data_IF_309736930753
#
_entry.id   IF_309736930753
#
_cell.length_a   1.000
_cell.length_b   1.000
_cell.length_c   1.000
_cell.angle_alpha   90.00
_cell.angle_beta   90.00
_cell.angle_gamma   90.00
#
_symmetry.space_group_name_H-M   'P 1'
#
loop_
_entity.id
_entity.type
_entity.pdbx_description
1 polymer ?
#
# COMPACT_ATOMS: atom_id res chain seq x y z
N UNK A 1 16.89 1.65 -5.79
CA UNK A 1 15.48 1.68 -6.15
C UNK A 1 14.95 2.65 -5.06
N UNK A 2 13.91 3.18 -5.47
CA UNK A 2 13.62 4.59 -4.88
C UNK A 2 12.39 4.49 -3.58
N UNK A 3 12.52 3.73 -2.49
CA UNK A 3 11.53 3.81 -0.92
C UNK A 3 10.71 4.68 -0.88
N UNK A 4 10.88 5.89 -1.75
CA UNK A 4 10.04 6.60 -2.27
C UNK A 4 8.36 6.62 -2.35
N UNK A 5 7.99 5.52 -3.26
CA UNK A 5 6.80 4.87 -3.30
C UNK A 5 5.80 4.78 -2.34
N UNK A 6 6.84 4.39 -1.30
CA UNK A 6 6.05 3.94 -0.01
C UNK A 6 5.47 5.15 0.67
N UNK A 7 6.28 6.28 0.85
CA UNK A 7 5.54 7.52 1.30
C UNK A 7 4.02 7.87 0.57
N UNK A 8 3.78 7.44 -0.65
CA UNK A 8 2.36 7.83 -1.06
C UNK A 8 1.43 7.21 0.16
N UNK A 9 0.32 8.45 0.37
CA UNK A 9 -0.96 7.58 1.18
C UNK A 9 -1.80 6.53 0.52
N UNK A 10 -1.50 6.51 -1.04
CA UNK A 10 -2.44 5.26 -1.35
C UNK A 10 -1.60 4.12 -1.09
N UNK A 11 -0.56 4.25 -1.16
CA UNK A 11 0.40 3.12 -1.29
C UNK A 11 0.65 2.53 0.65
N UNK A 12 0.30 3.72 1.60
CA UNK A 12 0.35 3.58 2.91
C UNK A 12 -1.06 3.11 3.28
N UNK A 13 -2.10 3.28 2.82
CA UNK A 13 -3.60 2.80 3.04
C UNK A 13 -3.81 1.14 2.32
N UNK A 14 -3.11 1.14 1.39
CA UNK A 14 -3.27 -0.42 0.88
C UNK A 14 -1.85 -1.28 2.01
N UNK A 15 -1.11 -0.66 2.39
CA UNK A 15 -0.18 -1.51 3.51
C UNK A 15 -1.17 -1.55 5.23
N UNK A 16 -1.81 -1.00 5.48
CA UNK A 16 -2.03 -0.62 6.48
C UNK A 16 -3.13 -1.46 6.72
N UNK A 17 -4.01 -1.29 5.55
CA UNK A 17 -5.23 -2.35 5.33
C UNK A 17 -5.05 -3.57 4.98
N UNK A 18 -4.07 -4.31 4.61
CA UNK A 18 -3.51 -5.49 5.08
C UNK A 18 -3.14 -6.29 5.88
N UNK A 19 -2.08 -5.16 6.83
CA UNK A 19 -1.47 -5.73 8.09
C UNK A 19 -2.29 -5.27 9.67
N UNK A 20 -3.08 -4.30 9.46
CA UNK A 20 -3.61 -3.89 10.16
C UNK A 20 -5.24 -4.24 10.52
N UNK A 21 -5.71 -4.04 9.13
CA UNK A 21 -6.86 -4.13 9.10
C UNK A 21 -7.98 -3.09 8.38
N UNK A 22 -9.28 -2.91 7.77
CA UNK A 22 -9.70 -2.19 6.97
C UNK A 22 -10.27 -0.80 7.95
N UNK A 23 -10.55 -1.38 9.30
CA UNK A 23 -10.63 0.14 10.40
C UNK A 23 -9.56 0.84 10.27
N UNK A 24 -8.64 0.85 9.99
CA UNK A 24 -7.08 1.29 9.70
C UNK A 24 -6.88 2.04 8.77
N UNK A 25 -7.19 2.07 7.80
CA UNK A 25 -7.35 2.96 6.43
C UNK A 25 -7.13 4.69 6.78
N UNK A 26 -6.38 4.79 5.95
CA UNK A 26 -6.77 6.54 6.14
C UNK A 26 -6.15 7.00 7.43
N UNK A 27 -5.68 6.50 8.84
CA UNK A 27 -5.54 6.74 10.04
C UNK A 27 -4.54 6.73 9.96
N UNK A 28 -3.18 6.79 9.13
CA UNK A 28 -1.66 6.69 9.49
C UNK A 28 -1.40 7.53 8.80
N UNK A 29 0.25 7.69 9.01
CA UNK A 29 1.10 8.48 8.11
C UNK A 29 2.59 8.39 8.52
N UNK A 30 3.15 8.64 7.63
CA UNK A 30 4.88 8.42 7.68
C UNK A 30 5.45 9.31 8.36
N UNK A 31 6.44 9.02 9.67
CA UNK A 31 7.26 9.42 10.43
C UNK A 31 8.91 9.16 9.93
N UNK A 32 9.59 10.12 10.57
CA UNK A 32 11.18 10.15 10.88
C UNK A 32 11.34 8.67 11.25
N UNK A 33 12.53 8.11 9.93
CA UNK A 33 13.17 6.89 9.97
C UNK A 33 14.44 6.96 11.12
N UNK A 34 14.79 8.17 11.19
CA UNK A 34 15.68 8.08 12.57
C UNK A 34 15.79 8.35 13.47
N UNK A 35 16.59 7.62 14.54
CA UNK A 35 15.87 6.81 15.81
C UNK A 35 17.02 7.27 16.98
N UNK A 36 16.82 7.56 18.11
CA UNK A 36 18.11 8.16 19.09
C UNK A 36 19.20 7.23 19.11
N UNK A 37 19.38 6.05 18.90
CA UNK A 37 20.62 5.24 18.68
C UNK A 37 21.34 5.08 17.50
N UNK A 38 20.66 6.67 16.89
CA UNK A 38 21.49 6.96 15.36
C UNK A 38 21.52 5.98 14.26
N UNK A 39 20.81 4.85 14.72
CA UNK A 39 20.26 3.75 13.50
C UNK A 39 19.12 4.52 12.70
N UNK A 40 18.77 4.14 11.55
CA UNK A 40 17.92 4.64 10.36
C UNK A 40 17.57 3.71 9.60
N UNK A 41 15.85 3.43 10.22
CA UNK A 41 15.10 2.66 9.16
C UNK A 41 14.56 2.83 8.18
N UNK A 42 13.76 2.07 6.84
CA UNK A 42 13.67 2.52 5.93
C UNK A 42 12.11 3.38 5.47
N UNK A 43 10.99 2.77 6.53
CA UNK A 43 9.78 3.39 6.24
C UNK A 43 8.88 2.95 7.73
N UNK A 44 8.54 3.89 8.39
CA UNK A 44 7.39 3.88 9.49
C UNK A 44 6.07 4.19 9.47
N UNK A 45 5.27 3.59 9.69
CA UNK A 45 3.81 4.48 9.68
C UNK A 45 3.38 4.55 11.03
N UNK A 46 3.02 5.42 11.62
CA UNK A 46 2.22 5.88 13.02
C UNK A 46 0.73 6.07 12.92
N UNK A 47 0.09 5.58 14.10
CA UNK A 47 -1.57 6.41 13.56
C UNK A 47 -1.15 8.09 13.79
N UNK A 48 -2.22 8.87 13.05
CA UNK A 48 -2.26 10.00 13.31
C UNK A 48 -3.04 10.77 14.05
N UNK A 49 -3.90 10.30 14.87
CA UNK A 49 -5.06 10.05 15.85
C UNK A 49 -4.69 10.01 17.12
N UNK A 50 -4.81 10.70 18.57
CA UNK A 50 -4.82 10.20 19.79
C UNK A 50 -5.67 9.06 19.99
N UNK A 51 -6.39 9.29 19.56
CA UNK A 51 -7.74 7.63 20.11
C UNK A 51 -7.33 6.79 18.95
N UNK A 52 -6.41 6.95 17.65
CA UNK A 52 -6.41 5.61 17.52
C UNK A 52 -4.95 5.30 18.04
N UNK A 53 -4.30 5.40 19.42
CA UNK A 53 -3.04 4.99 19.59
C UNK A 53 -2.88 3.65 20.32
N UNK A 54 -3.97 2.63 20.39
CA UNK A 54 -4.34 1.20 19.96
C UNK A 54 -3.68 0.73 18.94
N UNK A 55 -4.02 1.56 17.90
CA UNK A 55 -3.30 0.93 16.93
C UNK A 55 -1.96 0.16 16.64
N UNK A 56 -1.20 -0.72 15.96
CA UNK A 56 0.34 -0.84 15.91
C UNK A 56 1.11 0.07 15.19
N UNK A 57 2.38 0.13 15.49
CA UNK A 57 3.16 1.32 14.83
C UNK A 57 2.99 0.03 13.81
N UNK A 58 3.51 0.34 12.20
CA UNK A 58 3.86 -0.70 11.28
C UNK A 58 5.26 -0.02 10.62
N UNK A 59 5.97 -0.99 10.80
CA UNK A 59 7.38 -1.15 9.79
C UNK A 59 8.00 -1.73 8.77
N UNK A 60 8.53 -0.76 7.86
CA UNK A 60 8.52 -1.58 6.37
C UNK A 60 10.13 -1.60 6.51
N UNK A 61 10.66 -2.43 6.29
CA UNK A 61 12.62 -2.93 5.51
C UNK A 61 12.32 -3.62 4.26
N UNK A 62 13.18 -2.66 3.39
CA UNK A 62 13.74 -3.34 1.72
C UNK A 62 15.03 -3.33 1.65
N UNK A 63 15.05 -5.06 2.12
CA UNK A 63 16.44 -5.48 1.81
C UNK A 63 16.69 -6.09 1.26
N UNK A 64 18.42 -5.63 0.37
CA UNK A 64 18.93 -7.06 -0.52
C UNK A 64 18.67 -8.21 -0.12
N UNK A 65 19.32 -8.70 0.67
CA UNK A 65 19.73 -9.83 1.43
C UNK A 65 19.19 -10.07 2.92
N UNK A 66 18.26 -10.67 3.18
CA UNK A 66 17.99 -10.92 4.06
C UNK A 66 18.64 -11.87 5.04
N UNK A 67 19.43 -11.74 6.16
CA UNK A 67 19.99 -12.41 6.81
C UNK A 67 20.18 -11.90 8.99
N UNK A 68 20.32 -12.93 9.15
CA UNK A 68 20.38 -13.02 10.78
C UNK A 68 21.05 -11.73 11.14
N UNK A 69 22.02 -10.69 10.24
CA UNK A 69 22.92 -9.67 10.75
C UNK A 69 22.35 -8.78 10.74
N UNK A 70 21.07 -8.67 9.57
CA UNK A 70 19.84 -7.78 9.71
C UNK A 70 18.81 -7.39 10.56
N UNK A 71 18.37 -8.65 11.28
CA UNK A 71 17.60 -9.15 11.92
C UNK A 71 17.66 -8.55 13.69
N UNK A 72 18.83 -8.25 13.41
CA UNK A 72 19.34 -7.26 15.40
C UNK A 72 19.11 -5.89 14.76
N UNK A 73 19.60 -5.18 13.51
CA UNK A 73 18.40 -3.75 13.81
C UNK A 73 17.27 -3.80 13.67
N UNK A 74 16.47 -4.58 12.90
CA UNK A 74 14.87 -4.66 13.30
C UNK A 74 14.73 -4.50 15.13
N UNK A 75 15.08 -5.68 15.04
CA UNK A 75 14.73 -5.84 17.12
C UNK A 75 15.35 -4.50 17.55
N UNK A 76 16.28 -3.68 17.16
CA UNK A 76 16.42 -2.35 18.03
C UNK A 76 15.96 -1.08 17.23
N UNK A 77 15.29 -1.42 16.28
CA UNK A 77 14.32 -0.65 15.81
C UNK A 77 12.85 -0.66 16.43
N UNK A 78 12.47 -1.71 16.94
CA UNK A 78 11.01 -1.90 17.56
C UNK A 78 11.13 -1.73 19.05
N UNK A 79 12.05 -2.00 19.84
CA UNK A 79 12.25 -1.68 21.12
C UNK A 79 12.49 -0.01 20.93
N UNK A 80 12.90 0.88 20.00
CA UNK A 80 12.37 2.37 19.98
C UNK A 80 11.15 2.75 19.96
N UNK A 81 10.42 2.03 18.88
CA UNK A 81 9.06 1.91 18.87
C UNK A 81 8.57 1.39 20.28
N UNK A 82 8.73 0.87 20.96
CA UNK A 82 7.78 0.20 22.03
C UNK A 82 8.37 1.35 23.39
N UNK A 83 9.00 1.93 22.91
CA UNK A 83 9.09 3.09 23.98
C UNK A 83 8.53 4.17 23.86
N UNK A 84 7.90 4.08 22.83
CA UNK A 84 7.03 5.97 21.88
C UNK A 84 5.42 5.30 22.04
N UNK A 85 5.28 4.00 21.49
CA UNK A 85 3.70 3.59 21.60
C UNK A 85 3.28 2.41 22.75
N UNK A 86 2.43 2.43 23.31
CA UNK A 86 1.81 1.48 24.27
C UNK A 86 1.87 -0.12 23.71
N UNK A 87 1.91 -0.10 22.20
CA UNK A 87 1.18 -1.50 21.34
C UNK A 87 2.50 -1.42 20.74
N UNK A 88 2.34 -3.28 21.06
CA UNK A 88 3.80 -3.97 19.69
C UNK A 88 3.86 -3.66 18.19
N UNK A 89 4.70 -3.46 17.47
CA UNK A 89 4.69 -2.97 16.22
C UNK A 89 4.56 -4.28 15.29
N UNK A 90 4.13 -3.75 13.96
CA UNK A 90 3.91 -4.90 12.98
C UNK A 90 4.71 -5.09 11.95
N UNK A 91 6.03 -5.63 11.51
CA UNK A 91 7.18 -5.29 10.73
C UNK A 91 6.64 -6.32 9.64
N UNK A 92 7.61 -5.60 8.56
CA UNK A 92 7.19 -6.76 6.80
C UNK A 92 8.73 -6.37 6.32
N UNK A 93 9.48 -7.43 6.28
CA UNK A 93 10.57 -7.46 5.66
C UNK A 93 9.86 -7.90 4.38
N UNK A 94 10.88 -6.88 2.87
CA UNK A 94 10.43 -6.83 1.42
C UNK A 94 12.07 -7.24 1.35
N UNK A 95 12.28 -8.79 0.86
CA UNK A 95 13.51 -9.02 0.77
C UNK A 95 14.06 -9.22 -1.24
N UNK A 96 14.46 -8.32 -1.79
CA UNK A 96 14.89 -8.22 -3.06
C UNK A 96 15.43 -9.36 -3.53
N UNK A 97 16.67 -10.23 -3.19
CA UNK A 97 17.21 -10.76 -3.80
C UNK A 97 17.44 -12.35 -3.20
N UNK A 98 18.16 -12.24 -1.93
CA UNK A 98 18.45 -13.52 -1.25
C UNK A 98 17.97 -13.54 0.28
N UNK A 99 17.44 -14.53 0.81
CA UNK A 99 17.62 -14.94 1.96
C UNK A 99 17.98 -15.77 2.04
N UNK A 100 18.85 -15.88 3.30
CA UNK A 100 19.54 -16.95 4.15
C UNK A 100 18.59 -18.21 4.48
N UNK A 101 19.26 -19.18 4.57
CA UNK A 101 18.99 -20.47 4.91
C UNK A 101 18.29 -20.11 6.28
N UNK A 102 19.31 -19.69 7.07
CA UNK A 102 18.98 -19.75 8.92
C UNK A 102 17.53 -18.86 9.13
N UNK A 103 17.21 -17.84 8.21
CA UNK A 103 16.16 -17.01 8.25
C UNK A 103 14.96 -18.00 7.71
N UNK A 104 15.59 -18.93 6.40
CA UNK A 104 14.54 -20.05 5.66
C UNK A 104 13.84 -20.78 7.27
N UNK A 105 14.74 -21.27 7.79
CA UNK A 105 14.56 -22.59 8.93
C UNK A 105 13.57 -21.94 9.70
N UNK A 106 13.34 -20.15 10.01
CA UNK A 106 13.12 -19.58 11.01
C UNK A 106 11.40 -19.46 10.38
N UNK A 107 11.40 -19.90 9.52
CA UNK A 107 9.50 -19.14 8.82
C UNK A 107 9.05 -20.25 9.36
N UNK A 108 8.08 -19.63 10.05
CA UNK A 108 6.63 -20.38 11.06
C UNK A 108 5.18 -20.65 10.03
N UNK A 109 4.50 -21.04 10.44
CA UNK A 109 3.22 -21.59 9.46
C UNK A 109 3.03 -20.68 8.79
N UNK A 110 2.15 -20.46 7.58
CA UNK A 110 1.76 -19.33 6.67
C UNK A 110 0.64 -18.79 7.87
N UNK A 111 0.36 -17.19 7.44
CA UNK A 111 -0.12 -16.46 7.92
C UNK A 111 -1.79 -16.30 6.80
N UNK A 112 -3.02 -16.87 7.25
CA UNK A 112 -3.87 -17.08 6.07
C UNK A 112 -4.72 -15.40 6.25
N UNK A 113 -4.24 -14.57 6.96
CA UNK A 113 -4.55 -13.01 6.86
C UNK A 113 -3.57 -12.29 5.88
N UNK A 114 -2.93 -12.77 5.84
CA UNK A 114 -1.08 -12.63 4.89
C UNK A 114 -0.59 -13.53 4.22
N UNK A 115 -1.42 -14.24 2.97
CA UNK A 115 -0.96 -14.88 2.39
C UNK A 115 0.30 -14.95 1.41
N UNK A 116 0.34 -14.12 1.36
CA UNK A 116 1.82 -13.40 0.07
C UNK A 116 3.23 -13.52 1.10
N UNK A 117 3.12 -12.85 2.73
CA UNK A 117 4.09 -13.24 3.41
C UNK A 117 4.19 -14.72 4.32
N UNK A 118 5.73 -15.07 4.88
CA UNK A 118 6.18 -15.52 5.91
C UNK A 118 6.00 -15.41 7.07
N UNK A 119 5.37 -15.82 8.38
CA UNK A 119 5.30 -15.71 9.68
C UNK A 119 6.72 -15.67 9.84
N UNK A 120 7.67 -14.55 10.70
CA UNK A 120 8.80 -14.77 11.72
C UNK A 120 8.66 -14.94 13.24
N UNK A 121 9.65 -15.32 13.47
CA UNK A 121 9.65 -15.47 15.46
C UNK A 121 9.91 -14.10 16.05
N UNK A 122 9.15 -13.06 16.62
CA UNK A 122 9.39 -11.94 17.17
C UNK A 122 8.38 -11.78 18.78
N UNK A 123 8.71 -12.98 19.48
CA UNK A 123 8.21 -12.73 20.88
C UNK A 123 8.93 -11.41 21.57
N UNK A 124 7.81 -10.85 21.99
CA UNK A 124 8.45 -10.19 23.48
C UNK A 124 8.80 -8.68 22.71
N UNK A 125 8.61 -8.02 21.22
CA UNK A 125 9.20 -7.35 20.84
C UNK A 125 8.63 -7.03 19.36
N UNK A 126 8.27 -7.78 18.94
CA UNK A 126 6.45 -6.74 17.89
C UNK A 126 5.52 -8.05 18.18
N UNK A 127 4.40 -7.37 17.42
CA UNK A 127 3.00 -8.21 17.14
C UNK A 127 3.20 -9.26 15.84
N UNK A 128 3.66 -9.09 15.04
CA UNK A 128 3.97 -9.51 13.66
C UNK A 128 5.22 -9.48 13.44
N UNK A 129 5.56 -10.64 12.72
CA UNK A 129 7.21 -10.43 11.57
C UNK A 129 6.56 -11.14 10.53
N UNK A 130 6.92 -10.30 9.27
CA UNK A 130 6.66 -10.77 8.16
C UNK A 130 8.15 -11.12 7.09
N UNK A 131 8.19 -11.80 6.54
CA UNK A 131 8.55 -11.62 5.37
C UNK A 131 8.42 -11.85 3.63
N UNK A 132 8.88 -11.42 3.21
CA UNK A 132 7.80 -11.13 1.88
C UNK A 132 9.31 -11.33 0.98
N UNK A 133 9.31 -12.60 -0.08
CA UNK A 133 10.32 -12.39 -0.96
C UNK A 133 9.66 -13.11 -2.06
N UNK A 134 10.85 -13.50 -2.95
CA UNK A 134 10.30 -14.43 -4.20
C UNK A 134 9.80 -15.20 -4.17
N UNK A 135 10.03 -16.15 -2.86
CA UNK A 135 9.10 -17.27 -2.36
C UNK A 135 7.96 -17.15 -2.03
N UNK A 136 7.38 -16.77 -1.34
CA UNK A 136 6.30 -16.24 -0.56
C UNK A 136 5.54 -15.34 -1.38
N UNK A 137 5.76 -14.66 -2.34
CA UNK A 137 4.82 -14.18 -3.26
C UNK A 137 4.17 -14.61 -4.70
N UNK A 138 5.08 -15.97 -4.84
CA UNK A 138 4.91 -16.62 -6.08
C UNK A 138 3.69 -17.52 -6.20
N UNK A 139 2.83 -17.78 -5.10
CA UNK A 139 2.21 -18.31 -5.21
C UNK A 139 0.65 -17.50 -5.49
N UNK A 140 0.77 -16.36 -4.63
CA UNK A 140 -0.22 -15.30 -5.43
C UNK A 140 0.22 -13.83 -6.73
N UNK A 141 0.77 -14.42 -7.06
CA UNK A 141 0.71 -13.83 -8.56
C UNK A 141 0.57 -14.32 -9.88
N UNK A 142 0.11 -15.86 -9.55
CA UNK A 142 -1.02 -16.96 -10.73
C UNK A 142 -2.46 -16.23 -10.32
N UNK A 143 -2.80 -15.54 -9.06
CA UNK A 143 -3.94 -14.88 -8.89
C UNK A 143 -4.68 -13.83 -10.12
N UNK A 144 -5.83 -13.88 -10.56
CA UNK A 144 -6.27 -13.11 -11.71
C UNK A 144 -7.31 -12.36 -11.41
N UNK A 145 -7.37 -10.89 -10.40
CA UNK A 145 -6.05 -9.92 -10.43
C UNK A 145 -5.48 -10.16 -9.06
N UNK A 146 -3.71 -9.61 -9.86
CA UNK A 146 -2.70 -9.78 -8.70
C UNK A 146 -3.45 -8.63 -7.71
N UNK A 147 -3.38 -9.09 -6.50
CA UNK A 147 -3.37 -7.82 -5.41
C UNK A 147 -2.65 -7.12 -5.13
N UNK A 148 -2.49 -5.68 -5.11
CA UNK A 148 -1.67 -4.56 -5.04
C UNK A 148 -1.01 -4.92 -4.08
N UNK A 149 -1.34 -5.34 -2.61
CA UNK A 149 0.15 -5.77 -1.57
C UNK A 149 0.73 -6.68 -2.30
N UNK A 150 0.85 -7.64 -3.43
CA UNK A 150 1.52 -8.59 -4.19
C UNK A 150 2.25 -7.77 -5.14
N UNK A 151 1.63 -7.03 -5.80
CA UNK A 151 2.04 -5.99 -6.80
C UNK A 151 3.45 -5.74 -6.19
N UNK A 152 3.11 -4.41 -4.86
CA UNK A 152 4.18 -3.93 -4.42
C UNK A 152 5.36 -4.76 -4.34
N UNK A 153 5.27 -5.67 -3.53
CA UNK A 153 7.13 -6.53 -3.41
C UNK A 153 7.40 -7.07 -4.57
N UNK A 154 6.44 -7.48 -5.54
CA UNK A 154 6.97 -7.99 -7.48
C UNK A 154 7.92 -6.77 -7.47
N UNK A 155 7.25 -5.62 -7.75
CA UNK A 155 8.14 -4.66 -7.80
C UNK A 155 9.38 -4.31 -7.59
N UNK A 156 9.30 -4.50 -6.38
CA UNK A 156 10.48 -4.90 -5.76
C UNK A 156 11.73 -5.41 -6.24
N UNK A 157 11.25 -6.52 -6.52
CA UNK A 157 11.95 -7.92 -6.83
C UNK A 157 12.18 -7.87 -8.11
N UNK A 158 11.37 -7.78 -9.07
CA UNK A 158 11.50 -7.57 -11.05
C UNK A 158 12.67 -6.50 -11.26
N UNK A 159 12.63 -4.82 -10.11
CA UNK A 159 13.45 -3.96 -10.76
C UNK A 159 14.89 -3.81 -10.50
N UNK A 160 15.51 -4.89 -11.20
CA UNK A 160 16.76 -5.26 -10.71
C UNK A 160 17.54 -3.83 -11.45
N UNK A 161 17.25 -3.22 -12.63
CA UNK A 161 17.84 -2.14 -13.25
C UNK A 161 16.75 -1.21 -14.15
N UNK A 162 15.90 -0.17 -13.15
CA UNK A 162 15.30 1.20 -13.63
C UNK A 162 15.17 2.12 -13.15
N UNK A 163 15.15 3.00 -13.91
CA UNK A 163 15.19 4.79 -13.31
C UNK A 163 13.80 5.25 -12.75
N UNK A 164 13.99 5.61 -11.64
CA UNK A 164 12.72 6.41 -11.13
C UNK A 164 11.60 7.04 -11.94
N UNK A 165 12.36 7.94 -12.69
CA UNK A 165 11.03 8.79 -13.62
C UNK A 165 10.03 8.27 -14.56
N UNK A 166 10.78 6.98 -14.91
CA UNK A 166 9.64 6.61 -15.30
C UNK A 166 8.83 5.24 -15.29
N UNK A 167 9.20 5.15 -13.68
CA UNK A 167 8.36 4.91 -12.90
C UNK A 167 7.22 5.85 -12.22
N UNK A 168 7.32 6.38 -12.52
CA UNK A 168 6.54 7.58 -11.98
C UNK A 168 5.74 8.35 -13.20
N UNK A 169 6.26 8.29 -14.56
CA UNK A 169 5.06 8.06 -15.22
C UNK A 169 4.87 6.64 -15.92
N UNK A 170 5.05 5.67 -15.67
CA UNK A 170 4.57 4.67 -15.68
C UNK A 170 3.37 4.10 -14.84
N UNK A 171 3.66 4.78 -13.18
CA UNK A 171 2.44 4.49 -11.86
C UNK A 171 1.89 5.78 -12.29
N UNK A 172 2.00 7.31 -12.62
CA UNK A 172 1.52 8.41 -12.68
C UNK A 172 0.45 8.22 -13.93
N UNK A 173 0.79 7.49 -15.40
CA UNK A 173 -0.11 7.46 -15.96
C UNK A 173 -1.12 6.40 -15.99
N UNK A 174 -0.77 5.13 -15.09
CA UNK A 174 -1.51 3.90 -14.73
C UNK A 174 -2.80 4.81 -13.71
N UNK A 175 -2.21 5.60 -12.79
CA UNK A 175 -3.41 6.58 -11.75
C UNK A 175 -4.22 7.28 -12.73
N UNK A 176 -3.35 8.13 -13.67
CA UNK A 176 -4.07 9.29 -14.23
C UNK A 176 -4.71 8.50 -15.39
N UNK A 177 -4.76 7.82 -16.05
CA UNK A 177 -5.64 6.71 -16.64
C UNK A 177 -7.00 6.68 -15.99
N UNK A 178 -6.50 5.83 -14.93
CA UNK A 178 -7.44 5.39 -13.96
C UNK A 178 -8.37 6.28 -13.39
N UNK A 179 -7.46 7.84 -13.23
CA UNK A 179 -9.02 8.69 -12.94
C UNK A 179 -9.72 9.61 -14.05
N UNK A 180 -9.19 9.43 -15.18
CA UNK A 180 -9.42 9.78 -16.35
C UNK A 180 -10.71 9.00 -16.57
N UNK A 181 -10.52 7.77 -16.83
CA UNK A 181 -11.49 6.69 -17.04
C UNK A 181 -12.99 6.43 -15.79
N UNK A 182 -12.48 7.13 -14.48
CA UNK A 182 -12.70 7.48 -13.51
C UNK A 182 -14.09 8.38 -13.78
N UNK A 183 -13.67 9.51 -14.17
CA UNK A 183 -14.22 10.92 -14.48
C UNK A 183 -15.38 10.78 -15.57
N UNK A 184 -14.82 9.92 -16.80
CA UNK A 184 -15.67 9.16 -17.40
C UNK A 184 -17.13 8.49 -17.32
N UNK A 185 -16.57 7.87 -16.80
CA UNK A 185 -17.46 6.55 -16.04
C UNK A 185 -18.68 7.17 -15.52
N UNK A 186 -18.50 8.15 -14.05
CA UNK A 186 -19.14 9.07 -13.11
C UNK A 186 -20.20 10.12 -14.57
N UNK A 187 -19.45 10.25 -15.51
CA UNK A 187 -20.17 11.13 -16.53
C UNK A 187 -21.53 10.28 -17.34
N UNK A 188 -21.02 8.89 -18.11
CA UNK A 188 -22.14 7.94 -18.36
C UNK A 188 -22.86 7.47 -17.50
N UNK A 189 -22.89 7.95 -15.72
CA UNK A 189 -23.93 7.24 -15.29
C UNK A 189 -24.79 8.08 -14.80
N UNK A 190 -24.36 9.17 -14.54
CA UNK A 190 -25.36 10.74 -14.76
C UNK A 190 -25.81 10.95 -16.27
N UNK A 191 -26.45 10.18 -16.93
CA UNK A 191 -26.89 10.43 -18.52
C UNK A 191 -28.04 9.27 -18.60
N UNK A 192 -28.18 8.43 -17.85
CA UNK A 192 -28.99 7.29 -17.79
C UNK A 192 -30.49 7.38 -16.96
N UNK A 193 -30.99 8.51 -16.73
CA UNK A 193 -32.14 9.10 -16.01
C UNK A 193 -33.03 9.48 -17.35
N UNK A 194 -34.20 8.78 -17.63
CA UNK A 194 -34.99 8.76 -18.55
C UNK A 194 -35.74 10.44 -18.30
N UNK A 195 -35.13 11.50 -19.33
CA UNK A 195 -36.18 12.66 -19.56
C UNK A 195 -37.44 12.56 -19.74
N UNK A 196 -38.48 12.23 -18.39
CA UNK A 196 -39.54 12.96 -18.37
C UNK A 196 -39.81 14.17 -18.35
N UNK A 197 -40.18 14.78 -19.49
CA UNK A 197 -40.99 16.15 -19.81
C UNK A 197 -42.10 16.29 -19.06
N UNK A 198 -42.25 17.64 -18.26
CA UNK A 198 -42.57 18.69 -19.19
C UNK A 198 -42.59 20.01 -17.79
N UNK A 199 -41.49 21.70 -18.54
CA UNK A 199 -42.11 22.43 -18.30
C UNK A 199 -41.91 23.25 -17.00
N UNK A 200 -41.82 24.64 -16.65
CA UNK A 200 -41.62 26.03 -17.50
C UNK A 200 -40.97 27.34 -16.48
N UNK A 201 -40.00 27.84 -16.97
CA UNK A 201 -39.74 29.13 -17.52
C UNK A 201 -39.04 29.61 -16.08
N UNK A 202 -38.08 30.69 -15.76
CA UNK A 202 -37.58 31.74 -16.39
C UNK A 202 -35.99 32.17 -16.30
N UNK A 203 -35.08 32.05 -17.10
CA UNK A 203 -33.83 33.40 -17.19
C UNK A 203 -33.57 33.89 -16.11
N UNK A 204 -31.74 33.78 -15.99
CA UNK A 204 -30.90 35.10 -16.59
C UNK A 204 -29.52 34.81 -16.21
N UNK A 205 -28.49 34.51 -16.80
CA UNK A 205 -26.74 34.26 -16.60
C UNK A 205 -26.16 35.37 -15.97
N UNK A 206 -25.45 35.85 -16.13
CA UNK A 206 -23.67 34.78 -15.49
C UNK A 206 -23.11 35.56 -14.49
N UNK A 207 -22.38 35.63 -14.05
CA UNK A 207 -20.53 35.37 -13.49
C UNK A 207 -19.72 34.52 -12.26
N UNK A 208 -19.03 33.79 -13.17
CA UNK A 208 -17.69 33.19 -12.69
C UNK A 208 -17.90 32.89 -11.13
N UNK A 209 -17.22 31.96 -10.50
CA UNK A 209 -16.05 31.48 -9.91
C UNK A 209 -16.47 29.81 -9.24
N UNK A 210 -15.39 29.17 -9.50
CA UNK A 210 -15.30 27.83 -8.81
C UNK A 210 -14.74 28.32 -6.93
N UNK A 211 -14.65 27.31 -6.28
CA UNK A 211 -14.09 26.26 -6.08
C UNK A 211 -14.87 24.81 -5.69
N UNK A 212 -14.21 23.57 -6.58
CA UNK A 212 -14.22 22.55 -6.17
C UNK A 212 -13.99 22.50 -4.77
N UNK A 213 -15.35 21.68 -3.98
CA UNK A 213 -14.94 20.89 -2.69
C UNK A 213 -14.79 19.51 -2.66
N UNK A 214 -13.94 19.09 -2.51
CA UNK A 214 -13.72 17.48 -2.27
C UNK A 214 -14.38 16.82 -1.59
N UNK A 215 -15.39 16.18 -2.31
CA UNK A 215 -16.44 15.16 -1.95
C UNK A 215 -15.75 13.84 -1.25
N UNK A 216 -16.26 13.73 -0.27
CA UNK A 216 -15.67 12.43 0.18
C UNK A 216 -16.08 10.93 0.04
N UNK A 217 -14.61 10.63 0.38
CA UNK A 217 -15.08 9.26 -0.59
C UNK A 217 -15.39 8.44 0.06
N UNK A 218 -15.94 8.86 1.18
CA UNK A 218 -16.97 7.29 2.18
C UNK A 218 -18.00 7.14 1.81
N UNK A 219 -18.74 7.79 0.21
CA UNK A 219 -19.82 7.56 -0.19
C UNK A 219 -20.36 6.82 -1.23
N UNK A 220 -18.88 5.77 -1.53
CA UNK A 220 -18.89 4.59 -2.27
C UNK A 220 -19.64 3.35 -1.83
N UNK A 221 -20.21 3.02 -2.60
CA UNK A 221 -21.03 1.63 -2.10
C UNK A 221 -20.09 0.64 -2.44
N UNK A 222 -19.89 -0.57 -1.68
CA UNK A 222 -19.14 -1.28 -1.49
C UNK A 222 -18.81 -2.49 -3.07
N UNK A 223 -19.54 -2.75 -4.04
CA UNK A 223 -19.99 -3.01 -4.81
C UNK A 223 -18.66 -2.13 -5.70
N UNK A 224 -18.67 -1.02 -5.83
CA UNK A 224 -17.96 -0.35 -6.70
C UNK A 224 -16.17 -0.12 -6.33
N UNK A 225 -15.96 -0.50 -4.60
CA UNK A 225 -14.79 -0.96 -4.26
C UNK A 225 -13.74 -1.98 -5.07
N UNK A 226 -14.74 -3.01 -4.76
CA UNK A 226 -14.72 -4.13 -5.70
C UNK A 226 -13.92 -3.89 -6.99
N UNK A 227 -14.99 -3.26 -8.07
CA UNK A 227 -14.79 -2.43 -9.59
C UNK A 227 -13.51 -1.82 -10.22
N UNK A 228 -13.02 -0.89 -8.81
CA UNK A 228 -11.85 -0.64 -8.09
C UNK A 228 -10.57 -1.59 -8.46
N UNK A 229 -10.55 -2.32 -7.78
CA UNK A 229 -9.54 -3.18 -7.81
C UNK A 229 -9.19 -4.28 -8.87
N UNK A 230 -10.06 -3.89 -9.57
CA UNK A 230 -9.81 -5.05 -10.74
C UNK A 230 -9.64 -3.75 -12.27
N UNK A 231 -9.63 -2.67 -12.20
CA UNK A 231 -8.92 -1.68 -13.57
C UNK A 231 -7.61 -1.64 -13.00
N UNK A 232 -7.32 -1.23 -11.58
CA UNK A 232 -5.91 -1.49 -11.46
C UNK A 232 -5.05 -2.27 -12.08
N UNK A 233 -5.48 -3.41 -12.13
CA UNK A 233 -4.56 -4.87 -12.64
C UNK A 233 -4.69 -5.14 -13.95
N UNK A 234 -5.37 -5.13 -14.53
CA UNK A 234 -5.56 -5.01 -15.78
C UNK A 234 -5.04 -3.93 -16.73
N UNK A 235 -5.05 -2.64 -16.23
CA UNK A 235 -4.51 -1.61 -17.04
C UNK A 235 -2.51 -1.79 -16.65
N UNK A 236 -1.80 -2.48 -15.11
CA UNK A 236 -0.79 -3.03 -14.94
C UNK A 236 -0.80 -4.29 -16.03
N UNK A 237 -1.35 -5.17 -16.04
CA UNK A 237 -1.00 -6.37 -17.12
C UNK A 237 -1.10 -6.25 -18.47
N UNK A 238 -1.59 -4.79 -19.07
CA UNK A 238 -1.32 -4.55 -20.20
C UNK A 238 -0.24 -3.49 -20.51
N UNK A 239 0.07 -2.74 -19.45
CA UNK A 239 1.27 -1.86 -19.77
C UNK A 239 2.63 -2.58 -19.63
N UNK A 240 2.84 -4.49 -18.69
CA UNK A 240 3.69 -4.76 -18.82
C UNK A 240 3.95 -5.64 -19.70
N UNK A 241 2.90 -6.26 -20.05
CA UNK A 241 3.23 -6.90 -21.96
C UNK A 241 3.65 -5.66 -23.39
N UNK A 242 3.44 -4.61 -22.86
CA UNK A 242 3.67 -3.79 -23.78
C UNK A 242 5.49 -2.81 -23.67
N UNK A 243 5.85 -3.44 -22.74
CA UNK A 243 7.76 -3.08 -22.43
C UNK A 243 8.52 -4.47 -22.68
N UNK A 244 7.70 -6.04 -22.82
CA UNK A 244 8.83 -6.94 -23.41
C UNK A 244 8.73 -6.83 -24.73
#
# INVERSE_FOLDING_TARGET
>A
MSKLILLKPEVTNFIIEKFVGPHAVDKYKNISTEWPNLMKSDVVYEPFSYSDRNLPPVLIEIQHTVDLKFYQPVIQYCLQMIKRYPVLPIVAIIGINNTTRDILEMVGKEDLEVPFAASLPCTSWANCFYLINGGTIRTCLDSSPVEPTVALPHFFLSNKNYHYNRVLDAFGTTCSQFYQELIKARQTLTEDEPSGSSSSSSATSPTTSLPLSFTNFDSLPVVQRKTFKWLFVDLWKKNTLAME
#
